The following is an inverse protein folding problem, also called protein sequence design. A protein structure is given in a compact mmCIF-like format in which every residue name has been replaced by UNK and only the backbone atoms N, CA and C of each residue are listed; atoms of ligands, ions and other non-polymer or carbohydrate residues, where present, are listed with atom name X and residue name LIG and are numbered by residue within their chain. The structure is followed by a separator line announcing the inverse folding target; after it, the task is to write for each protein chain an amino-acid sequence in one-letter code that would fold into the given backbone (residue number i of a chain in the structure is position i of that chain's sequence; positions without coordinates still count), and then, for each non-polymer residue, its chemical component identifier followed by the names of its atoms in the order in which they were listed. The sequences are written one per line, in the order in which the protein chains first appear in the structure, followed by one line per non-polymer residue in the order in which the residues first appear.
data_IF_960451650452
#
_entry.id   IF_960451650452
#
_cell.length_a   1.000
_cell.length_b   1.000
_cell.length_c   1.000
_cell.angle_alpha   90.00
_cell.angle_beta   90.00
_cell.angle_gamma   90.00
#
_symmetry.space_group_name_H-M   'P 1'
#
loop_
_entity.id
_entity.type
_entity.pdbx_description
1 polymer ?
#
# COMPACT_ATOMS: atom_id res chain seq x y z
N UNK A 1 26.57 -12.44 1.66
CA UNK A 1 25.98 -12.25 1.60
C UNK A 1 25.34 -11.79 1.25
N UNK A 2 24.97 -11.47 0.88
CA UNK A 2 24.47 -11.10 1.26
C UNK A 2 23.76 -10.00 0.70
N UNK A 3 23.37 -9.97 0.60
CA UNK A 3 23.06 -10.22 -0.38
C UNK A 3 22.22 -9.36 -0.27
N UNK A 4 22.24 -9.01 -0.67
CA UNK A 4 21.55 -8.62 -0.87
C UNK A 4 20.95 -8.13 -0.70
N UNK A 5 20.14 -8.09 -1.10
CA UNK A 5 19.62 -7.35 -1.25
C UNK A 5 19.00 -7.03 -0.99
N UNK A 6 19.15 -7.19 -1.30
CA UNK A 6 18.49 -6.63 -1.20
C UNK A 6 17.12 -5.88 -1.63
N UNK A 7 16.00 -6.12 -1.65
CA UNK A 7 14.83 -5.91 -1.85
C UNK A 7 14.06 -6.52 -1.25
N UNK A 8 13.87 -5.62 0.36
CA UNK A 8 12.64 -5.24 0.85
C UNK A 8 11.46 -5.94 0.88
N UNK A 9 10.92 -5.40 0.04
CA UNK A 9 9.92 -4.95 -0.79
C UNK A 9 9.26 -6.32 -1.43
N UNK A 10 10.16 -7.12 -1.62
CA UNK A 10 9.70 -8.39 -2.17
C UNK A 10 9.24 -9.38 -1.54
N UNK A 11 9.01 -8.77 0.14
CA UNK A 11 8.45 -9.70 0.82
C UNK A 11 7.11 -8.58 0.79
N UNK A 12 5.65 -9.59 0.49
CA UNK A 12 4.81 -8.65 0.38
C UNK A 12 4.09 -8.09 1.72
N UNK A 13 4.13 -8.95 2.75
CA UNK A 13 3.89 -8.46 4.51
C UNK A 13 4.51 -7.24 4.56
N UNK A 14 6.19 -6.42 4.38
CA UNK A 14 6.82 -5.34 4.33
C UNK A 14 6.29 -4.40 3.11
N UNK A 15 6.16 -4.64 1.94
CA UNK A 15 5.57 -3.95 0.90
C UNK A 15 3.83 -3.64 1.50
N UNK A 16 3.13 -4.43 1.66
CA UNK A 16 1.91 -3.74 2.68
C UNK A 16 2.18 -3.21 3.53
N UNK A 17 2.67 -2.67 4.36
CA UNK A 17 2.83 -2.03 5.28
C UNK A 17 3.42 -1.06 4.82
N UNK A 18 4.03 -1.20 3.75
CA UNK A 18 5.12 0.65 3.28
C UNK A 18 3.59 1.41 2.91
N UNK A 19 3.14 0.33 1.79
CA UNK A 19 1.56 1.24 1.19
C UNK A 19 1.09 1.59 2.49
N UNK A 20 0.46 0.97 3.48
CA UNK A 20 0.14 1.74 4.56
C UNK A 20 0.36 3.08 5.17
N UNK A 21 1.48 3.05 5.37
CA UNK A 21 2.40 4.23 5.98
C UNK A 21 2.21 5.05 4.73
N UNK A 22 2.15 5.08 3.10
CA UNK A 22 1.80 5.88 2.21
C UNK A 22 0.64 6.19 2.34
N UNK A 23 -0.39 5.51 2.51
CA UNK A 23 -1.80 5.69 2.54
C UNK A 23 -2.40 6.58 3.88
N UNK A 24 -1.37 6.49 4.61
CA UNK A 24 -1.84 7.26 5.82
C UNK A 24 -1.23 8.60 6.17
N UNK A 25 0.08 8.85 4.83
CA UNK A 25 0.38 10.04 5.09
C UNK A 25 -0.74 11.06 3.84
N UNK A 26 -1.69 10.37 3.00
CA UNK A 26 -2.63 11.20 2.40
C UNK A 26 -3.42 11.60 2.98
N UNK A 27 -4.11 13.18 3.29
CA UNK A 27 -4.85 13.21 3.88
C UNK A 27 -6.51 12.31 3.36
N UNK A 28 -7.22 12.19 4.19
CA UNK A 28 -8.40 11.80 3.43
C UNK A 28 -8.66 12.73 2.51
N UNK A 29 -9.07 12.33 1.87
CA UNK A 29 -9.78 13.66 0.27
C UNK A 29 -11.01 12.74 0.53
N UNK A 30 -12.11 13.80 0.74
CA UNK A 30 -13.46 13.17 0.31
C UNK A 30 -13.76 11.63 0.82
N UNK A 31 -14.55 11.60 1.60
CA UNK A 31 -14.68 9.94 1.90
C UNK A 31 -13.89 9.25 2.57
N UNK A 32 -12.73 9.33 2.55
CA UNK A 32 -11.40 8.95 2.26
C UNK A 32 -11.00 7.67 1.17
N UNK A 33 -11.26 8.78 0.42
CA UNK A 33 -10.74 7.49 -0.83
C UNK A 33 -9.35 7.90 -0.93
N UNK A 34 -8.55 7.23 -0.88
CA UNK A 34 -7.21 6.85 -1.88
C UNK A 34 -6.80 6.63 -3.05
N UNK A 35 -6.93 6.88 -4.05
CA UNK A 35 -6.73 6.53 -5.23
C UNK A 35 -5.15 5.87 -5.54
N UNK A 36 -5.38 4.58 -6.01
CA UNK A 36 -4.22 3.77 -6.39
C UNK A 36 -3.06 4.52 -7.36
N UNK A 37 -3.76 5.54 -8.17
CA UNK A 37 -2.41 6.35 -8.61
C UNK A 37 -1.72 6.60 -8.19
N UNK A 38 -2.61 7.01 -6.85
CA UNK A 38 -1.47 8.25 -5.93
C UNK A 38 -1.07 7.27 -5.17
N UNK A 39 -1.28 6.07 -4.35
CA UNK A 39 -0.54 5.57 -3.83
C UNK A 39 0.46 4.55 -4.61
N UNK A 40 0.66 4.40 -5.86
CA UNK A 40 1.60 3.91 -6.68
C UNK A 40 2.84 4.83 -6.76
N UNK A 41 2.85 5.96 -6.97
CA UNK A 41 4.09 6.83 -7.13
C UNK A 41 4.96 6.80 -6.26
N UNK A 42 4.51 6.90 -4.92
CA UNK A 42 5.61 7.13 -3.73
C UNK A 42 5.83 6.23 -3.55
N UNK A 43 5.79 4.81 -3.96
CA UNK A 43 6.19 3.49 -3.90
C UNK A 43 7.03 2.98 -5.00
N UNK A 44 6.74 3.55 -6.00
CA UNK A 44 7.97 3.55 -7.10
C UNK A 44 8.87 4.47 -7.27
N UNK A 45 8.86 5.55 -7.39
CA UNK A 45 9.53 6.34 -7.37
C UNK A 45 10.39 6.72 -5.73
N UNK A 46 9.39 7.14 -5.25
CA UNK A 46 10.37 7.10 -3.53
C UNK A 46 10.76 5.99 -3.16
N UNK A 47 10.65 4.61 -2.88
CA UNK A 47 10.71 3.65 -2.44
C UNK A 47 11.85 2.27 -3.30
N UNK A 48 11.39 3.02 -4.74
CA UNK A 48 12.30 2.36 -5.73
C UNK A 48 11.65 0.95 -5.65
N UNK A 49 10.41 0.95 -5.69
CA UNK A 49 9.50 -0.64 -5.50
C UNK A 49 9.61 -1.27 -6.66
N UNK A 50 9.16 -2.26 -7.53
CA UNK A 50 8.69 -2.47 -8.78
C UNK A 50 7.28 -2.64 -8.98
N UNK A 51 6.80 -2.42 -10.07
CA UNK A 51 5.31 -2.80 -10.17
C UNK A 51 4.58 -3.88 -9.46
N UNK A 52 5.77 -5.15 -9.82
CA UNK A 52 5.31 -6.05 -8.79
C UNK A 52 5.03 -6.25 -7.79
N UNK A 53 6.21 -5.62 -7.19
CA UNK A 53 6.32 -5.78 -5.60
C UNK A 53 4.51 -4.45 -5.24
N UNK A 54 4.55 -3.52 -5.95
CA UNK A 54 3.42 -3.01 -5.69
C UNK A 54 2.38 -3.71 -5.59
N UNK A 55 1.71 -4.01 -6.44
CA UNK A 55 0.61 -5.14 -6.84
C UNK A 55 0.72 -6.05 -5.82
N UNK A 56 1.95 -7.12 -5.40
CA UNK A 56 1.86 -7.80 -4.26
C UNK A 56 1.38 -7.29 -3.13
N UNK A 57 2.49 -6.02 -2.75
CA UNK A 57 1.47 -5.61 -1.60
C UNK A 57 0.28 -4.94 -1.26
N UNK A 58 0.11 -4.59 -2.26
CA UNK A 58 -1.65 -3.93 -1.96
C UNK A 58 -2.50 -4.89 -2.28
N UNK A 59 -2.15 -6.30 -2.96
CA UNK A 59 -3.48 -7.31 -2.47
C UNK A 59 -3.03 -7.72 -1.09
N UNK A 60 -1.80 -8.05 -0.87
CA UNK A 60 -1.82 -8.13 0.31
C UNK A 60 -2.22 -7.11 2.03
N UNK A 61 -2.24 -5.90 1.80
CA UNK A 61 -2.82 -5.06 2.40
C UNK A 61 -4.20 -5.71 2.54
N UNK A 62 -4.97 -5.80 1.10
CA UNK A 62 -6.68 -6.21 1.08
C UNK A 62 -6.67 -7.24 1.51
N UNK A 63 -6.10 -8.62 1.38
CA UNK A 63 -6.38 -9.80 2.12
C UNK A 63 -6.01 -9.55 3.50
N UNK A 64 -5.41 -8.80 4.20
CA UNK A 64 -5.12 -9.00 5.22
C UNK A 64 -6.22 -8.13 5.74
N UNK A 65 -6.77 -7.14 5.18
CA UNK A 65 -7.92 -6.35 6.11
C UNK A 65 -7.64 -4.80 6.29
N UNK A 66 -6.64 -4.69 5.94
CA UNK A 66 -6.05 -3.34 5.98
C UNK A 66 -7.13 -2.28 5.03
N UNK A 67 -7.39 -2.48 3.95
CA UNK A 67 -7.67 -1.68 2.78
C UNK A 67 -8.71 -2.44 2.35
N UNK A 68 -9.54 -1.42 1.74
CA UNK A 68 -10.77 -2.28 0.92
C UNK A 68 -10.99 -1.83 -0.30
N UNK A 69 -10.65 -2.60 -1.65
CA UNK A 69 -10.97 -2.06 -2.53
C UNK A 69 -12.27 -2.02 -3.20
N UNK A 70 -12.43 -0.20 -3.60
CA UNK A 70 -14.03 -0.05 -4.37
C UNK A 70 -14.34 -1.14 -5.31
N UNK A 71 -15.28 -1.32 -5.63
CA UNK A 71 -15.95 -2.53 -7.02
C UNK A 71 -15.31 -1.60 -8.21
N UNK A 72 -14.76 0.09 -9.00
CA UNK A 72 -14.51 0.36 -9.92
C UNK A 72 -13.46 0.10 -10.00
N UNK A 73 -12.19 -0.03 -8.97
CA UNK A 73 -10.93 -0.64 -9.22
C UNK A 73 -9.94 0.55 -9.17
N UNK A 74 -10.38 1.82 -8.91
CA UNK A 74 -9.52 3.02 -8.85
C UNK A 74 -9.46 3.61 -7.56
N UNK A 75 -9.59 3.11 -6.22
CA UNK A 75 -9.15 3.24 -5.43
C UNK A 75 -9.17 2.72 -4.15
N UNK A 76 -8.96 2.59 -3.00
CA UNK A 76 -8.91 2.04 -1.72
C UNK A 76 -9.53 2.33 -0.64
N UNK A 77 -10.01 2.22 0.24
CA UNK A 77 -10.39 3.12 1.85
C UNK A 77 -9.20 2.25 2.80
N UNK A 78 -9.63 2.95 3.94
CA UNK A 78 -8.79 2.28 5.26
C UNK A 78 -9.87 1.32 5.77
N UNK A 79 -10.08 0.50 6.09
CA UNK A 79 -11.03 -0.29 6.61
C UNK A 79 -10.68 0.17 8.62
N UNK A 80 -11.80 -0.30 9.38
CA UNK A 80 -11.59 -0.08 10.75
C UNK A 80 -10.16 -0.87 11.03
N UNK A 81 -10.10 -1.79 10.97
CA UNK A 81 -8.73 -2.56 11.22
C UNK A 81 -7.32 -2.05 10.67
N UNK A 82 -7.42 -1.38 10.13
CA UNK A 82 -6.47 -0.59 8.91
C UNK A 82 -5.96 0.61 9.73
N UNK A 83 -7.26 1.26 9.79
CA UNK A 83 -7.32 2.80 10.57
C UNK A 83 -6.86 2.34 11.97
N UNK A 84 -7.09 1.20 12.81
CA UNK A 84 -6.54 1.12 14.08
C UNK A 84 -5.15 0.46 13.76
N UNK A 85 -4.43 0.29 13.13
CA UNK A 85 -3.13 -0.09 13.53
C UNK A 85 -2.33 1.26 12.53
N UNK A 86 -2.64 1.79 11.46
CA UNK A 86 -1.91 2.44 11.18
C UNK A 86 -2.23 4.15 10.58
N UNK A 87 -3.89 4.33 11.14
CA UNK A 87 -3.73 5.65 10.77
C UNK A 87 -3.42 6.81 12.13
#
# INVERSE_FOLDING_TARGET
MRYSTDRPYSDPDKAARRLMEHARAFEPVQDGRIYIEQLNAPFLFGDKGTPAEYAAGLDRAIELGWLELHDSGTFVKFTQTGADLFA
#
